data_IF_457062059080
#
_entry.id   IF_457062059080
#
_cell.length_a   1.000
_cell.length_b   1.000
_cell.length_c   1.000
_cell.angle_alpha   90.00
_cell.angle_beta   90.00
_cell.angle_gamma   90.00
#
_symmetry.space_group_name_H-M   'P 1'
#
loop_
_entity.id
_entity.type
_entity.pdbx_description
1 polymer ?
#
# COMPACT_ATOMS: atom_id res chain seq x y z
N UNK A 1 18.42 1.17 -14.48
CA UNK A 1 17.74 2.54 -15.13
C UNK A 1 17.91 3.05 -13.54
N UNK A 2 18.08 4.65 -13.49
CA UNK A 2 18.16 5.61 -12.45
C UNK A 2 16.72 6.18 -11.76
N UNK A 3 16.72 6.32 -10.69
CA UNK A 3 15.64 6.75 -9.68
C UNK A 3 15.31 7.75 -10.81
N UNK A 4 16.20 8.91 -11.10
CA UNK A 4 15.29 10.31 -11.67
C UNK A 4 14.32 9.54 -13.09
N UNK A 5 14.47 8.71 -13.51
CA UNK A 5 13.82 8.50 -14.59
C UNK A 5 12.33 7.73 -14.16
N UNK A 6 12.06 7.43 -13.05
CA UNK A 6 11.00 6.86 -12.56
C UNK A 6 9.74 7.79 -11.65
N UNK A 7 11.14 8.99 -11.21
CA UNK A 7 10.20 10.23 -10.32
C UNK A 7 9.67 11.06 -11.99
N UNK A 8 10.23 10.62 -13.25
CA UNK A 8 9.81 11.48 -14.29
C UNK A 8 9.04 10.91 -15.32
N UNK A 9 8.24 9.61 -14.58
CA UNK A 9 7.14 9.10 -15.47
C UNK A 9 5.98 9.96 -15.18
N UNK A 10 5.31 10.07 -16.20
CA UNK A 10 4.35 10.73 -16.74
C UNK A 10 3.10 9.42 -17.06
N UNK A 11 1.71 10.11 -16.91
CA UNK A 11 0.41 9.25 -16.87
C UNK A 11 0.59 8.99 -18.42
N UNK A 12 0.85 9.14 -19.73
CA UNK A 12 0.92 8.07 -20.72
C UNK A 12 2.10 7.12 -21.08
N UNK A 13 2.92 7.29 -19.60
CA UNK A 13 3.65 6.49 -19.63
C UNK A 13 3.24 4.91 -18.93
N UNK A 14 1.91 4.86 -18.20
CA UNK A 14 1.58 3.84 -17.30
C UNK A 14 0.01 3.69 -17.90
N UNK A 15 -0.68 4.77 -18.16
CA UNK A 15 -2.20 4.32 -18.96
C UNK A 15 -2.50 3.60 -19.39
N UNK A 16 -3.32 2.97 -19.25
CA UNK A 16 -4.27 2.15 -20.70
C UNK A 16 -3.99 2.57 -21.46
N UNK A 17 -3.59 2.66 -22.93
CA UNK A 17 -3.83 2.70 -24.00
C UNK A 17 -4.91 2.26 -24.63
N UNK A 18 -5.61 2.92 -26.02
CA UNK A 18 -6.18 2.08 -26.72
C UNK A 18 -7.80 2.06 -26.18
N UNK A 19 -8.09 2.59 -24.99
CA UNK A 19 -9.54 2.22 -24.69
C UNK A 19 -10.69 2.30 -24.84
N UNK A 20 -11.55 1.43 -25.27
CA UNK A 20 -13.07 1.55 -25.56
C UNK A 20 -13.49 2.62 -25.32
N UNK A 21 -14.05 3.75 -26.45
CA UNK A 21 -14.87 4.66 -26.00
C UNK A 21 -16.25 4.22 -26.35
N UNK A 22 -17.77 4.74 -25.14
CA UNK A 22 -19.49 4.36 -25.69
C UNK A 22 -19.46 5.75 -26.67
N UNK A 23 -20.86 5.57 -27.32
CA UNK A 23 -21.16 6.54 -27.85
C UNK A 23 -22.53 6.71 -26.91
N UNK A 24 -22.80 8.00 -26.86
CA UNK A 24 -24.05 8.84 -25.69
C UNK A 24 -25.35 7.57 -25.42
N UNK A 25 -25.11 7.07 -26.99
CA UNK A 25 -27.06 6.42 -27.48
C UNK A 25 -26.75 4.77 -26.76
N UNK A 26 -26.10 4.51 -26.12
CA UNK A 26 -25.20 2.83 -25.70
C UNK A 26 -26.33 3.01 -24.74
N UNK A 27 -27.17 1.35 -24.32
CA UNK A 27 -27.55 1.48 -23.62
C UNK A 27 -27.38 0.81 -22.00
N UNK A 28 -27.93 1.11 -20.64
CA UNK A 28 -27.13 0.40 -19.60
C UNK A 28 -27.13 -1.23 -19.29
N UNK A 29 -27.70 -1.86 -20.60
CA UNK A 29 -27.78 -3.18 -20.20
C UNK A 29 -26.16 -3.60 -21.38
N UNK A 30 -25.77 -2.79 -22.27
CA UNK A 30 -24.91 -2.81 -23.00
C UNK A 30 -23.41 -2.27 -22.49
N UNK A 31 -23.76 -1.71 -21.80
CA UNK A 31 -22.41 -1.10 -20.37
C UNK A 31 -22.34 -2.09 -19.68
N UNK A 32 -23.23 -3.24 -19.03
CA UNK A 32 -22.90 -3.94 -18.03
C UNK A 32 -22.04 -5.06 -18.83
N UNK A 33 -22.81 -5.26 -20.44
CA UNK A 33 -21.88 -6.55 -21.01
C UNK A 33 -20.58 -6.25 -21.43
N UNK A 34 -20.28 -5.05 -21.47
CA UNK A 34 -19.17 -4.03 -22.53
C UNK A 34 -17.83 -4.30 -21.12
N UNK A 35 -18.62 -4.11 -20.07
CA UNK A 35 -17.82 -4.49 -18.91
C UNK A 35 -17.49 -5.96 -18.14
N UNK A 36 -17.99 -6.88 -18.43
CA UNK A 36 -17.85 -8.10 -18.07
C UNK A 36 -17.04 -9.04 -19.43
N UNK A 37 -17.18 -8.32 -21.10
CA UNK A 37 -16.46 -9.12 -22.16
C UNK A 37 -15.11 -8.38 -21.99
N UNK A 38 -15.11 -7.01 -21.88
CA UNK A 38 -13.71 -6.36 -21.59
C UNK A 38 -13.12 -6.79 -20.22
N UNK A 39 -13.09 -6.95 -19.25
CA UNK A 39 -12.48 -7.03 -18.16
C UNK A 39 -12.30 -5.78 -17.51
N UNK A 40 -13.80 -4.54 -17.64
CA UNK A 40 -13.06 -3.25 -17.41
C UNK A 40 -14.07 -2.67 -16.21
N UNK A 41 -13.99 -1.96 -15.75
CA UNK A 41 -15.12 -1.31 -14.46
C UNK A 41 -15.39 0.12 -15.01
N UNK A 42 -14.87 0.88 -15.73
CA UNK A 42 -15.27 1.87 -16.66
C UNK A 42 -14.87 1.86 -18.06
N UNK A 43 -15.58 3.27 -18.42
CA UNK A 43 -15.36 3.70 -20.07
C UNK A 43 -15.62 4.86 -19.81
N UNK A 44 -14.83 5.61 -21.23
CA UNK A 44 -15.01 7.46 -21.49
C UNK A 44 -16.55 6.86 -22.25
N UNK A 45 -17.01 8.06 -22.30
CA UNK A 45 -18.18 8.53 -23.19
C UNK A 45 -18.05 9.63 -23.95
N UNK A 46 -17.97 9.13 -25.02
CA UNK A 46 -17.79 9.95 -26.50
C UNK A 46 -19.19 10.92 -27.09
N UNK A 47 -19.31 12.04 -27.63
CA UNK A 47 -20.90 12.19 -28.99
C UNK A 47 -19.45 13.11 -29.75
N UNK A 48 -19.84 12.69 -30.94
CA UNK A 48 -19.01 13.00 -31.95
C UNK A 48 -17.21 13.01 -32.19
N UNK A 49 -16.80 11.99 -31.04
CA UNK A 49 -15.46 11.65 -31.19
C UNK A 49 -14.77 12.62 -29.91
N UNK A 50 -16.13 13.65 -29.42
CA UNK A 50 -15.19 14.17 -27.89
C UNK A 50 -15.34 13.72 -27.16
N UNK A 51 -15.33 13.88 -25.57
CA UNK A 51 -15.47 13.22 -24.46
C UNK A 51 -16.44 14.23 -24.00
N UNK A 52 -17.64 13.50 -23.09
CA UNK A 52 -19.05 13.94 -23.00
C UNK A 52 -19.05 13.52 -21.37
N UNK A 53 -18.31 11.99 -21.14
CA UNK A 53 -18.62 11.35 -19.45
C UNK A 53 -17.94 10.33 -19.45
N UNK A 54 -17.85 10.31 -18.56
CA UNK A 54 -17.49 8.55 -17.98
C UNK A 54 -18.54 7.89 -16.96
N UNK A 55 -18.61 6.16 -17.71
CA UNK A 55 -19.76 5.33 -17.03
C UNK A 55 -18.68 4.40 -15.80
N UNK A 56 -19.14 3.68 -14.99
CA UNK A 56 -18.81 2.71 -14.66
C UNK A 56 -20.16 1.88 -14.03
N UNK A 57 -19.61 0.43 -14.33
CA UNK A 57 -20.19 -0.21 -13.52
C UNK A 57 -21.63 0.22 -12.65
N UNK A 58 -20.93 0.72 -11.09
CA UNK A 58 -21.20 1.68 -10.20
C UNK A 58 -22.39 2.51 -10.40
N UNK A 59 -22.25 3.27 -11.61
CA UNK A 59 -23.14 4.04 -12.05
C UNK A 59 -24.56 3.26 -12.40
N UNK A 60 -23.92 2.42 -13.08
CA UNK A 60 -25.23 1.21 -13.71
C UNK A 60 -26.02 1.25 -12.50
N UNK A 61 -25.20 0.35 -11.66
CA UNK A 61 -26.41 -0.31 -10.03
C UNK A 61 -26.68 0.60 -9.84
N UNK A 62 -26.27 1.97 -9.11
CA UNK A 62 -26.66 3.05 -8.44
C UNK A 62 -28.01 3.52 -9.28
N UNK A 63 -27.57 4.36 -10.53
CA UNK A 63 -28.46 4.93 -11.46
C UNK A 63 -29.64 4.36 -11.83
N UNK A 64 -29.73 2.97 -12.36
CA UNK A 64 -30.54 2.37 -13.37
C UNK A 64 -30.75 1.66 -12.20
N UNK A 65 -30.46 -0.01 -11.76
CA UNK A 65 -30.66 -0.81 -11.05
C UNK A 65 -31.56 -0.58 -10.03
N UNK A 66 -30.69 0.34 -9.03
CA UNK A 66 -31.44 0.46 -7.58
C UNK A 66 -32.81 1.74 -7.86
N UNK A 67 -33.24 2.10 -8.98
CA UNK A 67 -33.93 2.79 -9.32
C UNK A 67 -35.58 2.09 -10.01
N UNK A 68 -34.74 1.08 -10.44
CA UNK A 68 -36.00 0.25 -11.12
C UNK A 68 -36.23 0.46 -12.17
N UNK A 69 -35.39 0.85 -13.11
CA UNK A 69 -35.11 1.65 -14.46
C UNK A 69 -34.77 0.01 -15.17
N UNK A 70 -35.75 0.34 -16.58
CA UNK A 70 -35.75 -0.66 -17.56
C UNK A 70 -33.60 -0.76 -18.62
N UNK A 71 -32.89 -1.30 -17.80
CA UNK A 71 -31.91 -1.26 -18.60
C UNK A 71 -31.54 -1.21 -19.97
N UNK A 72 -32.50 -2.01 -20.77
CA UNK A 72 -32.61 -1.84 -21.82
C UNK A 72 -32.92 -0.39 -23.00
N UNK A 73 -33.66 0.31 -22.27
CA UNK A 73 -34.25 1.44 -22.61
C UNK A 73 -33.13 2.56 -22.56
N UNK A 74 -32.60 2.73 -21.36
CA UNK A 74 -32.07 3.57 -20.40
C UNK A 74 -30.54 3.66 -21.03
N UNK A 75 -30.88 4.97 -21.95
CA UNK A 75 -28.93 5.16 -22.24
C UNK A 75 -27.81 6.05 -21.22
N UNK A 76 -26.51 5.99 -21.88
CA UNK A 76 -25.73 6.26 -20.94
C UNK A 76 -25.57 8.01 -20.91
N UNK A 77 -25.98 8.19 -21.58
CA UNK A 77 -26.36 10.12 -21.22
C UNK A 77 -27.01 10.42 -20.19
N UNK A 78 -27.94 9.56 -19.98
CA UNK A 78 -28.86 9.70 -18.87
C UNK A 78 -28.27 9.37 -17.17
N UNK A 79 -27.40 8.68 -17.52
CA UNK A 79 -26.66 8.00 -16.03
C UNK A 79 -25.31 8.02 -15.86
N UNK A 80 -25.12 8.45 -16.77
CA UNK A 80 -23.28 8.76 -17.24
C UNK A 80 -22.57 10.06 -16.36
N UNK A 81 -21.43 10.03 -15.62
CA UNK A 81 -20.90 11.01 -14.92
C UNK A 81 -20.26 12.31 -15.50
N UNK A 82 -21.45 13.03 -16.33
CA UNK A 82 -20.81 14.19 -17.18
C UNK A 82 -19.61 15.02 -17.04
N UNK A 83 -18.70 16.01 -17.61
CA UNK A 83 -17.51 16.46 -17.60
C UNK A 83 -16.37 16.12 -16.36
N UNK A 84 -16.49 14.58 -16.96
CA UNK A 84 -15.31 14.37 -15.98
C UNK A 84 -14.00 14.66 -16.01
N UNK A 85 -13.20 14.88 -14.65
CA UNK A 85 -11.94 15.06 -14.82
C UNK A 85 -11.37 14.53 -15.34
N UNK A 86 -10.38 15.05 -16.50
CA UNK A 86 -9.12 14.50 -16.91
C UNK A 86 -8.05 15.28 -16.91
N UNK A 87 -6.73 14.26 -17.80
CA UNK A 87 -5.42 14.93 -17.57
C UNK A 87 -5.09 14.70 -18.80
N UNK A 88 -4.04 14.99 -19.12
CA UNK A 88 -3.20 14.71 -20.19
C UNK A 88 -2.27 13.93 -20.26
N UNK A 89 -1.65 13.00 -21.33
CA UNK A 89 -0.60 12.27 -21.32
C UNK A 89 0.61 12.45 -20.66
N UNK A 90 0.77 14.34 -20.94
CA UNK A 90 2.48 14.56 -20.01
C UNK A 90 2.31 15.09 -18.57
N UNK A 91 0.90 14.84 -18.08
CA UNK A 91 0.79 15.07 -16.58
C UNK A 91 1.11 14.15 -15.73
N UNK A 92 2.50 14.16 -14.87
CA UNK A 92 2.97 13.46 -14.17
C UNK A 92 2.37 12.49 -12.82
N UNK A 93 2.46 11.10 -13.13
CA UNK A 93 1.44 10.41 -12.00
C UNK A 93 0.93 11.24 -10.82
N UNK A 94 2.40 12.18 -9.96
CA UNK A 94 1.85 12.20 -8.95
C UNK A 94 0.99 13.25 -8.72
N UNK A 95 0.89 14.32 -10.06
CA UNK A 95 -0.51 15.21 -9.88
C UNK A 95 -1.85 14.34 -10.44
N UNK A 96 -1.44 13.35 -11.45
CA UNK A 96 -3.05 12.64 -11.28
C UNK A 96 -3.55 11.47 -10.25
N UNK A 97 -2.57 11.45 -9.18
CA UNK A 97 -3.04 11.01 -8.31
C UNK A 97 -3.30 12.06 -7.31
N UNK A 98 -3.12 13.58 -7.28
CA UNK A 98 -3.72 14.49 -6.00
C UNK A 98 -4.78 14.51 -6.96
N UNK A 99 -5.34 14.57 -8.19
CA UNK A 99 -6.63 14.67 -8.84
C UNK A 99 -7.32 13.97 -8.83
N UNK A 100 -7.31 12.12 -8.71
CA UNK A 100 -8.10 11.66 -8.19
C UNK A 100 -8.52 11.99 -6.45
N UNK A 101 -7.16 11.83 -5.91
CA UNK A 101 -7.59 11.94 -4.67
C UNK A 101 -8.68 13.70 -4.35
N UNK A 102 -8.20 14.37 -4.58
CA UNK A 102 -8.93 15.90 -4.64
C UNK A 102 -10.36 15.08 -4.85
N UNK A 103 -10.94 14.83 -5.84
CA UNK A 103 -12.19 14.60 -6.43
C UNK A 103 -12.91 13.73 -6.06
N UNK A 104 -12.39 12.34 -5.23
CA UNK A 104 -12.85 11.29 -5.11
C UNK A 104 -13.22 10.16 -5.94
N UNK A 105 -12.34 10.49 -7.75
CA UNK A 105 -12.16 9.66 -8.37
C UNK A 105 -11.23 8.68 -8.45
N UNK A 106 -11.75 7.34 -8.56
CA UNK A 106 -10.96 6.44 -9.03
C UNK A 106 -10.57 5.97 -10.55
N UNK A 107 -10.76 6.79 -11.33
CA UNK A 107 -10.50 7.04 -13.39
C UNK A 107 -10.57 8.01 -13.75
N UNK A 108 -9.66 8.63 -14.19
CA UNK A 108 -9.29 10.04 -15.16
C UNK A 108 -8.86 9.31 -16.78
N UNK A 109 -9.94 10.16 -17.74
CA UNK A 109 -9.74 9.50 -18.66
C UNK A 109 -8.55 10.60 -19.22
N UNK A 110 -7.69 10.30 -19.62
CA UNK A 110 -6.48 10.64 -20.20
C UNK A 110 -6.82 11.40 -22.10
N UNK A 111 -6.67 12.99 -21.89
CA UNK A 111 -7.28 13.53 -23.23
C UNK A 111 -6.07 14.54 -24.03
N UNK A 112 -5.79 14.12 -25.22
CA UNK A 112 -5.16 14.85 -26.03
C UNK A 112 -5.57 15.29 -27.49
N UNK A 113 -5.38 16.96 -27.68
CA UNK A 113 -6.24 17.27 -28.59
C UNK A 113 -7.89 17.27 -28.81
N UNK A 114 -8.36 17.03 -27.33
CA UNK A 114 -9.62 16.94 -27.41
C UNK A 114 -10.28 15.26 -27.28
N UNK A 115 -9.15 14.50 -27.37
CA UNK A 115 -9.61 12.86 -27.70
C UNK A 115 -8.91 12.35 -26.88
N UNK A 116 -9.97 10.96 -26.32
CA UNK A 116 -9.48 10.07 -25.35
C UNK A 116 -8.09 9.20 -26.15
N UNK A 117 -7.17 9.36 -25.03
CA UNK A 117 -6.09 8.57 -25.72
C UNK A 117 -5.75 7.57 -24.97
N UNK A 118 -6.39 7.49 -23.68
CA UNK A 118 -6.14 6.73 -22.45
C UNK A 118 -7.08 6.77 -21.08
N UNK A 119 -7.09 5.79 -20.10
CA UNK A 119 -7.50 6.14 -19.03
C UNK A 119 -6.15 5.62 -18.07
N UNK A 120 -6.61 6.53 -16.58
CA UNK A 120 -5.79 6.21 -15.62
C UNK A 120 -6.69 5.76 -14.65
N UNK A 121 -6.09 5.19 -13.63
CA UNK A 121 -6.88 4.51 -13.04
C UNK A 121 -5.79 4.05 -11.67
N UNK A 122 -6.69 4.04 -10.15
CA UNK A 122 -6.20 3.89 -9.13
C UNK A 122 -4.84 2.57 -9.23
N UNK A 123 -5.16 1.58 -10.17
CA UNK A 123 -4.38 0.43 -10.62
C UNK A 123 -3.17 1.10 -11.38
N UNK A 124 -2.96 2.00 -12.33
CA UNK A 124 -1.73 2.32 -13.23
C UNK A 124 -1.00 3.05 -11.72
N UNK A 125 -1.82 3.35 -10.50
CA UNK A 125 -0.85 4.11 -9.28
C UNK A 125 -0.40 3.39 -8.58
N UNK A 126 -0.94 1.93 -8.40
CA UNK A 126 -0.20 1.10 -7.48
C UNK A 126 0.53 0.07 -8.87
N UNK A 127 0.62 -0.02 -9.89
CA UNK A 127 1.35 -0.54 -11.14
C UNK A 127 2.68 0.50 -10.71
N UNK A 128 2.59 1.98 -10.79
CA UNK A 128 3.50 2.79 -10.78
C UNK A 128 4.49 2.87 -9.13
N UNK A 129 3.91 2.82 -8.27
CA UNK A 129 4.31 2.37 -7.35
C UNK A 129 5.49 0.79 -6.97
N UNK A 130 5.19 -0.10 -7.73
CA UNK A 130 5.60 -1.26 -7.79
C UNK A 130 7.08 -1.08 -8.60
N UNK A 131 6.63 -0.16 -9.95
CA UNK A 131 8.10 0.29 -10.66
C UNK A 131 9.08 0.94 -10.31
N UNK A 132 8.87 2.14 -8.86
CA UNK A 132 9.22 2.59 -8.15
C UNK A 132 10.22 1.78 -7.45
N UNK A 133 9.81 1.15 -6.42
CA UNK A 133 10.03 0.05 -5.94
C UNK A 133 10.88 -0.74 -6.34
N UNK A 134 10.99 -0.98 -7.72
CA UNK A 134 11.60 -2.02 -8.44
C UNK A 134 12.84 -1.82 -9.01
N UNK A 135 12.74 -0.57 -9.21
CA UNK A 135 14.11 0.66 -10.02
C UNK A 135 15.13 1.10 -8.74
N UNK A 136 14.57 1.24 -7.81
CA UNK A 136 15.56 1.25 -6.34
C UNK A 136 16.43 0.62 -6.22
N UNK A 137 15.78 -1.17 -6.34
CA UNK A 137 16.37 -2.06 -5.68
C UNK A 137 17.10 -2.54 -7.09
N UNK A 138 17.53 -2.34 -8.50
CA UNK A 138 17.98 -2.83 -9.43
C UNK A 138 19.51 -1.75 -9.65
N UNK A 139 19.70 -0.62 -9.17
CA UNK A 139 19.96 0.17 -9.32
C UNK A 139 21.71 0.13 -8.01
N UNK A 140 20.64 -0.31 -6.68
CA UNK A 140 22.01 -0.68 -5.87
C UNK A 140 22.82 -1.31 -6.37
N UNK A 141 22.59 -2.86 -7.10
CA UNK A 141 23.47 -3.80 -7.48
C UNK A 141 24.17 -3.13 -8.64
N UNK A 142 24.30 -2.71 -9.21
CA UNK A 142 25.34 -2.02 -10.01
C UNK A 142 26.21 -1.11 -9.36
N UNK A 143 26.03 -0.63 -8.33
CA UNK A 143 26.68 0.69 -7.77
C UNK A 143 27.95 0.41 -6.82
N UNK A 144 27.34 -1.13 -6.42
CA UNK A 144 28.28 -1.70 -5.11
C UNK A 144 29.94 -2.66 -5.73
N UNK A 145 29.98 -2.22 -6.69
CA UNK A 145 31.15 -2.87 -7.78
C UNK A 145 32.48 -2.17 -7.64
N UNK A 146 32.47 -0.41 -6.54
CA UNK A 146 33.40 0.55 -7.32
C UNK A 146 33.81 1.27 -6.26
N UNK A 147 34.89 1.32 -5.68
CA UNK A 147 35.38 2.00 -4.72
C UNK A 147 35.15 2.32 -3.11
N UNK A 148 35.86 1.46 -2.09
CA UNK A 148 36.13 2.16 -0.65
C UNK A 148 36.05 3.76 -0.64
N UNK A 149 35.73 3.98 0.10
CA UNK A 149 35.52 5.49 0.56
C UNK A 149 36.11 5.52 2.27
N UNK A 150 36.52 5.66 2.75
CA UNK A 150 36.97 5.53 4.70
C UNK A 150 35.89 5.86 5.29
N UNK A 151 34.38 4.81 5.71
CA UNK A 151 33.93 5.56 6.35
C UNK A 151 33.90 6.94 7.88
N UNK A 152 32.85 7.60 8.16
CA UNK A 152 33.34 8.31 9.24
C UNK A 152 32.55 7.13 10.50
N UNK A 153 32.95 6.57 11.81
CA UNK A 153 32.45 5.62 12.42
C UNK A 153 30.86 6.55 12.96
N UNK A 154 29.64 6.13 12.83
CA UNK A 154 28.39 6.36 13.61
C UNK A 154 29.21 6.73 14.98
N UNK A 155 28.67 7.57 15.36
CA UNK A 155 28.31 7.97 16.73
C UNK A 155 27.36 7.02 17.68
N UNK A 156 27.84 6.35 18.17
CA UNK A 156 27.22 4.75 18.96
C UNK A 156 25.84 6.33 19.92
N UNK A 157 24.96 6.08 19.81
CA UNK A 157 24.15 6.51 20.70
C UNK A 157 24.35 6.10 22.35
N UNK A 158 24.99 6.53 23.10
CA UNK A 158 25.07 6.22 24.41
C UNK A 158 24.08 5.29 24.82
N UNK A 159 24.45 4.14 24.79
CA UNK A 159 23.20 3.07 25.32
C UNK A 159 22.50 3.26 26.34
N UNK A 160 21.49 3.98 26.81
CA UNK A 160 20.19 3.51 27.58
C UNK A 160 20.35 2.03 28.13
N UNK A 161 20.97 1.25 28.93
CA UNK A 161 20.45 0.30 29.19
C UNK A 161 19.63 -0.45 29.62
N UNK A 162 18.69 0.59 29.41
CA UNK A 162 17.18 0.34 30.25
C UNK A 162 16.36 -0.31 29.01
N UNK A 163 16.07 -1.49 28.85
CA UNK A 163 15.46 -2.49 28.14
C UNK A 163 13.80 -2.87 29.01
N UNK A 164 12.69 -2.21 28.81
CA UNK A 164 12.05 -2.53 29.22
C UNK A 164 10.80 -3.96 28.87
N UNK A 165 10.40 -4.34 30.02
CA UNK A 165 9.62 -6.18 29.75
C UNK A 165 8.78 -5.55 29.00
N UNK A 166 8.09 -6.63 28.71
CA UNK A 166 6.69 -7.24 27.72
C UNK A 166 7.28 -6.45 26.25
N UNK A 167 8.33 -6.23 25.71
CA UNK A 167 8.59 -5.73 24.62
C UNK A 167 9.13 -6.64 23.49
N UNK A 168 8.51 -6.44 22.18
CA UNK A 168 9.37 -7.10 21.08
C UNK A 168 10.65 -6.28 20.03
N UNK A 169 11.71 -7.00 20.03
CA UNK A 169 12.35 -6.10 19.29
C UNK A 169 12.20 -6.38 18.17
N UNK A 170 12.34 -4.86 17.06
CA UNK A 170 12.30 -4.40 15.99
C UNK A 170 13.14 -5.46 15.11
N UNK A 171 14.16 -5.94 15.59
CA UNK A 171 15.46 -6.15 14.71
C UNK A 171 16.55 -4.53 14.11
N UNK A 172 15.88 -3.68 14.32
CA UNK A 172 15.94 -2.36 13.86
C UNK A 172 17.05 -1.56 15.39
N UNK A 173 18.37 -1.89 15.15
CA UNK A 173 18.95 -1.34 16.42
C UNK A 173 18.31 0.08 17.07
N UNK A 174 18.17 0.99 16.48
CA UNK A 174 18.24 2.16 16.15
C UNK A 174 16.63 2.45 17.13
N UNK A 175 15.85 1.88 16.35
CA UNK A 175 14.63 1.85 16.74
C UNK A 175 14.02 1.52 18.00
N UNK A 176 14.88 0.01 18.41
CA UNK A 176 14.88 -0.22 19.66
C UNK A 176 14.91 0.51 20.70
N UNK A 177 16.74 1.40 20.52
CA UNK A 177 16.80 2.28 21.46
C UNK A 177 15.76 3.35 21.80
N UNK A 178 15.20 3.93 20.79
CA UNK A 178 14.04 5.05 21.06
C UNK A 178 13.27 4.42 21.75
N UNK A 179 12.53 3.23 21.17
CA UNK A 179 11.61 2.11 22.20
C UNK A 179 12.13 1.52 23.27
N UNK A 180 12.89 1.33 24.04
CA UNK A 180 13.42 1.22 25.27
C UNK A 180 13.28 -0.56 24.93
N UNK A 181 13.98 -0.95 24.11
CA UNK A 181 13.89 -2.54 24.02
C UNK A 181 13.13 -2.62 22.76
N UNK A 182 12.04 -1.78 22.22
CA UNK A 182 11.19 -2.55 21.11
C UNK A 182 9.75 -2.24 21.13
N UNK A 183 9.00 -3.29 20.60
CA UNK A 183 7.52 -2.37 20.67
C UNK A 183 6.81 -3.10 21.58
N UNK A 184 5.42 -2.34 22.56
CA UNK A 184 4.85 -3.29 23.63
C UNK A 184 4.31 -4.33 22.45
N UNK A 185 4.10 -5.49 23.91
CA UNK A 185 3.33 -6.79 23.08
C UNK A 185 2.14 -6.31 23.18
N UNK A 186 1.50 -6.98 21.67
CA UNK A 186 -0.48 -6.39 21.05
C UNK A 186 -0.11 -5.48 21.29
N UNK A 187 0.65 -4.26 20.75
CA UNK A 187 0.53 -2.92 20.61
C UNK A 187 0.44 -3.01 19.17
N UNK A 188 -0.01 -1.56 18.41
CA UNK A 188 -0.56 -1.39 17.42
C UNK A 188 0.33 0.20 16.43
N UNK A 189 1.17 -0.33 15.98
CA UNK A 189 1.95 0.96 16.30
C UNK A 189 1.66 1.19 13.82
N UNK A 190 1.92 3.10 13.39
CA UNK A 190 2.31 2.93 12.21
C UNK A 190 3.29 3.60 12.15
N UNK A 191 4.03 3.24 11.17
CA UNK A 191 5.14 3.93 10.86
C UNK A 191 4.58 4.73 9.57
N UNK A 192 4.81 5.90 9.74
CA UNK A 192 4.64 7.42 8.32
C UNK A 192 6.38 7.08 7.81
N UNK A 193 5.98 7.38 6.56
CA UNK A 193 7.29 7.25 5.70
C UNK A 193 7.18 7.33 4.15
N UNK A 194 7.99 8.69 3.68
CA UNK A 194 7.96 8.04 2.21
C UNK A 194 8.43 6.92 1.77
N UNK A 195 8.84 6.37 0.48
CA UNK A 195 9.33 5.69 -0.38
C UNK A 195 10.70 5.65 0.29
N UNK A 196 11.35 4.71 1.09
CA UNK A 196 12.69 4.94 1.01
C UNK A 196 13.28 3.73 1.39
N UNK A 197 14.45 3.40 1.18
CA UNK A 197 15.29 1.82 2.13
C UNK A 197 15.39 1.75 3.32
N UNK A 198 15.37 3.20 4.02
CA UNK A 198 15.56 2.36 5.44
C UNK A 198 14.06 1.97 6.20
N UNK A 199 12.74 2.31 5.16
CA UNK A 199 11.67 2.10 5.50
C UNK A 199 11.37 0.65 5.07
N UNK A 200 12.14 -0.15 4.09
CA UNK A 200 12.31 -1.21 3.60
C UNK A 200 12.96 -2.68 4.72
N UNK A 201 14.30 -1.65 4.92
CA UNK A 201 15.14 -2.29 5.78
C UNK A 201 14.38 -2.29 7.51
N UNK A 202 13.61 -1.71 8.01
CA UNK A 202 12.98 -1.32 9.20
C UNK A 202 12.06 -2.40 8.87
N UNK A 203 10.98 -2.62 7.72
CA UNK A 203 10.18 -3.64 7.45
C UNK A 203 10.93 -5.38 7.35
N UNK A 204 11.93 -5.52 6.79
CA UNK A 204 12.30 -6.32 6.54
C UNK A 204 13.24 -6.95 7.95
N UNK A 205 13.83 -6.44 8.82
CA UNK A 205 14.24 -6.58 9.89
C UNK A 205 13.12 -6.77 10.97
N UNK A 206 12.28 -6.19 10.90
CA UNK A 206 11.00 -6.53 11.87
C UNK A 206 10.07 -7.87 11.95
N UNK A 207 10.18 -8.19 10.59
CA UNK A 207 9.82 -9.70 10.05
C UNK A 207 10.57 -10.42 10.09
N UNK A 208 12.55 -10.68 9.69
CA UNK A 208 13.06 -11.22 9.36
C UNK A 208 13.34 -11.79 11.54
N UNK A 209 13.45 -10.86 12.24
CA UNK A 209 13.91 -11.20 13.57
C UNK A 209 12.52 -11.66 14.26
N UNK A 210 11.47 -11.27 13.75
CA UNK A 210 10.07 -12.46 14.27
C UNK A 210 10.06 -14.44 13.87
N UNK A 211 10.84 -14.34 12.44
CA UNK A 211 10.93 -15.45 11.88
C UNK A 211 11.83 -16.23 12.79
N UNK A 212 13.32 -15.57 12.75
CA UNK A 212 14.46 -15.68 13.58
C UNK A 212 14.16 -16.49 14.77
N UNK A 213 13.39 -15.31 15.35
CA UNK A 213 13.04 -15.58 17.22
C UNK A 213 11.93 -16.90 17.45
N UNK A 214 11.37 -17.89 16.18
CA UNK A 214 10.32 -18.24 16.00
C UNK A 214 8.88 -18.08 16.93
N UNK A 215 8.91 -16.45 16.15
CA UNK A 215 7.53 -15.89 16.87
C UNK A 215 6.36 -16.30 15.25
N UNK A 216 5.48 -16.32 15.54
CA UNK A 216 4.40 -16.43 14.51
C UNK A 216 4.89 -14.70 14.03
N UNK A 217 4.49 -14.79 12.33
CA UNK A 217 5.02 -13.40 12.05
C UNK A 217 4.54 -13.19 10.71
N UNK A 218 3.22 -12.74 10.29
CA UNK A 218 2.22 -12.01 9.16
C UNK A 218 2.78 -10.72 8.57
N UNK A 219 2.75 -11.23 7.33
CA UNK A 219 3.03 -10.10 6.45
C UNK A 219 1.68 -9.65 5.50
N UNK A 220 1.35 -8.82 5.05
CA UNK A 220 0.50 -8.29 4.39
C UNK A 220 0.94 -6.87 3.76
N UNK A 221 0.75 -7.81 2.37
CA UNK A 221 1.68 -6.82 1.22
C UNK A 221 1.12 -6.96 -0.01
N UNK A 222 0.94 -5.71 -0.73
CA UNK A 222 1.35 -5.96 -1.97
C UNK A 222 2.49 -6.43 -2.98
N UNK A 223 3.90 -6.25 -2.30
CA UNK A 223 5.05 -6.90 -3.18
C UNK A 223 5.19 -8.16 -2.37
N UNK A 224 5.21 -9.33 -3.00
CA UNK A 224 5.98 -10.75 -2.38
C UNK A 224 7.26 -10.66 -2.41
N UNK A 225 7.97 -9.74 -2.94
CA UNK A 225 9.12 -10.56 -4.39
C UNK A 225 10.39 -10.47 -3.04
N UNK A 226 10.22 -9.98 -1.88
CA UNK A 226 11.45 -9.60 -0.92
C UNK A 226 11.69 -10.78 0.15
N UNK A 227 10.58 -11.37 0.28
CA UNK A 227 9.76 -12.44 1.24
C UNK A 227 9.88 -13.63 1.26
N UNK A 228 10.35 -13.98 -0.27
CA UNK A 228 10.54 -15.51 -0.77
C UNK A 228 11.35 -16.91 0.36
N UNK A 229 12.76 -16.13 0.88
CA UNK A 229 13.70 -16.93 1.21
C UNK A 229 12.85 -17.29 2.86
N UNK A 230 12.16 -16.32 3.11
CA UNK A 230 11.54 -16.58 4.31
C UNK A 230 10.18 -17.46 4.19
N UNK A 231 9.38 -17.87 3.45
CA UNK A 231 8.07 -17.73 3.33
C UNK A 231 8.57 -19.50 2.94
N UNK A 232 9.70 -19.51 2.25
CA UNK A 232 10.22 -21.42 1.84
C UNK A 232 10.39 -21.72 3.38
N UNK A 233 11.77 -21.05 3.97
CA UNK A 233 12.52 -21.67 5.24
C UNK A 233 11.23 -21.89 6.52
N UNK A 234 10.43 -20.84 6.56
CA UNK A 234 10.01 -20.69 8.09
C UNK A 234 8.47 -21.30 7.75
N UNK A 235 7.95 -21.96 7.20
CA UNK A 235 6.39 -22.46 6.72
C UNK A 235 5.51 -22.60 7.83
N UNK A 236 6.15 -22.81 9.27
CA UNK A 236 4.92 -22.70 9.98
C UNK A 236 4.65 -21.54 11.11
N UNK A 237 5.58 -20.66 10.91
CA UNK A 237 5.89 -19.56 11.87
C UNK A 237 5.63 -18.21 10.83
N UNK A 238 5.62 -18.40 9.31
CA UNK A 238 5.98 -16.88 8.39
C UNK A 238 4.35 -17.09 7.56
N UNK A 239 3.34 -16.46 7.66
CA UNK A 239 2.41 -15.72 6.97
C UNK A 239 2.66 -14.97 6.10
N UNK A 240 2.27 -14.99 4.23
CA UNK A 240 2.26 -14.20 3.57
C UNK A 240 0.87 -13.91 2.86
N UNK A 241 0.52 -12.83 2.91
CA UNK A 241 -0.84 -12.71 2.46
C UNK A 241 -0.57 -11.43 1.32
N UNK A 242 -0.91 -11.53 -0.28
CA UNK A 242 -0.21 -11.14 -1.40
C UNK A 242 -1.69 -10.54 -1.87
N UNK A 243 -1.83 -9.21 -1.61
CA UNK A 243 -2.99 -8.50 -2.45
C UNK A 243 -2.54 -7.80 -3.54
N UNK A 244 -2.68 -8.29 -4.39
CA UNK A 244 -1.78 -8.40 -5.81
C UNK A 244 -2.35 -9.37 -7.04
N UNK A 245 -3.55 -8.48 -7.68
CA UNK A 245 -3.53 -9.43 -8.51
C UNK A 245 -3.23 -9.98 -10.00
N UNK A 246 -1.55 -9.33 -10.02
CA UNK A 246 -0.67 -9.83 -10.94
C UNK A 246 0.70 -10.43 -10.24
N UNK A 247 0.32 -10.38 -9.44
CA UNK A 247 1.76 -11.18 -8.52
C UNK A 247 1.66 -12.66 -9.32
N UNK A 248 3.09 -12.76 -9.84
CA UNK A 248 3.39 -14.23 -10.23
C UNK A 248 3.46 -15.16 -9.24
N UNK A 249 2.39 -16.09 -9.62
CA UNK A 249 1.85 -17.21 -8.98
C UNK A 249 3.17 -17.60 -8.22
N UNK A 250 3.71 -17.90 -6.79
CA UNK A 250 4.27 -18.82 -6.32
C UNK A 250 4.72 -19.84 -6.61
N UNK A 251 5.43 -20.24 -7.12
CA UNK A 251 5.02 -21.80 -8.54
C UNK A 251 4.60 -23.20 -7.45
N UNK A 252 5.24 -22.59 -6.06
CA UNK A 252 4.97 -23.58 -5.20
C UNK A 252 3.41 -23.65 -4.49
N UNK A 253 2.29 -24.01 -4.21
CA UNK A 253 1.12 -23.80 -3.27
C UNK A 253 1.99 -23.85 -2.04
N UNK A 254 1.87 -22.93 -0.90
CA UNK A 254 2.46 -23.45 0.66
C UNK A 254 1.35 -23.02 1.36
N UNK A 255 1.17 -23.87 2.52
CA UNK A 255 -0.16 -23.44 3.30
C UNK A 255 -0.52 -22.24 3.74
N UNK A 256 0.92 -21.35 4.62
CA UNK A 256 0.96 -20.41 4.68
C UNK A 256 1.33 -19.33 3.82
N UNK A 257 0.69 -19.18 2.53
CA UNK A 257 0.48 -18.42 1.24
C UNK A 257 -0.90 -18.23 1.18
N UNK A 258 -1.38 -16.32 1.11
CA UNK A 258 -2.66 -16.56 0.67
C UNK A 258 -2.52 -15.52 -0.57
N UNK A 259 -2.77 -15.27 -1.59
CA UNK A 259 -2.71 -14.80 -2.94
C UNK A 259 -4.56 -14.47 -2.62
N UNK A 260 -4.28 -13.11 -2.70
CA UNK A 260 -5.70 -12.22 -3.03
C UNK A 260 -5.34 -11.74 -4.56
N UNK A 261 -7.36 -11.27 -4.59
CA UNK A 261 -7.44 -10.23 -6.34
C UNK A 261 -6.77 -8.97 -5.92
N UNK A 262 -6.46 -8.46 -5.10
CA UNK A 262 -5.68 -7.00 -4.57
C UNK A 262 -6.41 -6.54 -3.56
N UNK A 263 -6.87 -5.28 -3.33
CA UNK A 263 -7.18 -4.57 -1.75
C UNK A 263 -8.94 -4.02 -2.34
N UNK A 264 -9.66 -4.46 -3.37
CA UNK A 264 -10.38 -3.95 -3.62
C UNK A 264 -11.72 -4.50 -2.77
N UNK A 265 -11.38 -5.89 -2.37
CA UNK A 265 -12.72 -6.44 -1.87
C UNK A 265 -11.97 -6.34 -0.07
N UNK A 266 -12.13 -5.69 0.74
CA UNK A 266 -11.60 -6.02 2.24
C UNK A 266 -12.18 -7.10 2.81
N UNK A 267 -13.41 -7.60 2.53
CA UNK A 267 -13.46 -9.59 3.15
C UNK A 267 -13.21 -10.43 2.79
N UNK A 268 -12.52 -10.16 1.37
CA UNK A 268 -11.35 -11.25 1.44
C UNK A 268 -10.12 -11.10 1.72
N UNK A 269 -9.58 -9.68 2.51
CA UNK A 269 -8.38 -9.78 3.44
C UNK A 269 -9.05 -10.20 4.93
N UNK A 270 -10.00 -10.20 5.47
CA UNK A 270 -10.31 -10.36 6.22
C UNK A 270 -10.42 -12.04 6.38
N UNK A 271 -11.14 -12.38 5.31
CA UNK A 271 -11.35 -13.92 5.55
C UNK A 271 -10.09 -15.07 5.22
N UNK A 272 -9.49 -14.53 4.36
CA UNK A 272 -7.94 -14.73 4.84
C UNK A 272 -6.90 -14.90 5.79
N UNK A 273 -6.87 -13.67 6.58
CA UNK A 273 -6.40 -13.58 7.74
C UNK A 273 -7.12 -14.15 8.95
N UNK A 274 -8.65 -14.54 8.82
CA UNK A 274 -9.04 -15.50 9.86
C UNK A 274 -8.86 -17.03 9.55
N UNK A 275 -8.62 -17.19 7.98
CA UNK A 275 -8.31 -18.43 7.48
C UNK A 275 -7.09 -18.61 8.08
N UNK A 276 -5.77 -17.91 8.06
CA UNK A 276 -4.61 -17.88 8.80
C UNK A 276 -4.33 -18.71 9.78
N UNK A 277 -5.32 -17.19 10.76
CA UNK A 277 -5.55 -17.45 12.18
C UNK A 277 -6.00 -18.90 12.43
N UNK A 278 -6.90 -19.65 11.89
CA UNK A 278 -7.42 -21.18 12.36
C UNK A 278 -6.15 -22.01 12.11
N UNK A 279 -5.15 -21.61 11.32
CA UNK A 279 -4.89 -23.03 10.52
C UNK A 279 -2.86 -22.64 11.68
N UNK A 280 -3.11 -21.51 12.65
CA UNK A 280 -2.32 -21.55 13.75
C UNK A 280 -2.08 -22.62 14.76
N UNK A 281 -1.06 -23.17 14.76
CA UNK A 281 -0.84 -23.99 16.09
C UNK A 281 -1.27 -23.01 17.04
N UNK A 282 -2.12 -23.85 18.22
CA UNK A 282 -2.13 -23.17 19.94
C UNK A 282 -1.04 -23.56 20.39
N UNK A 283 -0.21 -24.85 20.13
CA UNK A 283 0.96 -25.12 20.90
C UNK A 283 2.30 -23.74 21.14
N UNK A 284 2.04 -22.88 19.91
CA UNK A 284 3.39 -22.01 19.69
C UNK A 284 3.03 -21.09 20.43
N UNK A 285 3.78 -21.00 21.55
CA UNK A 285 3.11 -20.34 22.75
C UNK A 285 4.86 -18.79 22.79
N UNK A 286 3.99 -17.89 22.27
CA UNK A 286 5.10 -16.63 22.49
C UNK A 286 4.67 -15.17 21.69
N UNK A 287 5.69 -14.55 21.32
CA UNK A 287 4.87 -13.25 20.74
C UNK A 287 4.72 -13.74 19.19
N UNK A 288 3.59 -12.84 18.57
CA UNK A 288 3.10 -13.10 17.67
C UNK A 288 3.39 -11.46 16.79
N UNK A 289 3.47 -11.04 15.71
CA UNK A 289 4.08 -9.69 15.27
C UNK A 289 3.38 -10.03 13.43
N UNK A 290 2.93 -8.44 13.01
CA UNK A 290 2.28 -8.94 12.15
C UNK A 290 2.24 -6.94 11.31
N UNK A 291 3.10 -7.34 9.95
CA UNK A 291 3.27 -5.93 9.17
C UNK A 291 2.27 -5.97 8.30
N UNK A 292 1.74 -4.78 8.41
CA UNK A 292 0.47 -4.09 7.09
C UNK A 292 0.83 -3.35 6.57
N UNK A 293 1.62 -3.47 5.47
CA UNK A 293 2.02 -2.59 4.26
C UNK A 293 0.83 -2.26 3.42
N UNK A 294 0.06 -2.56 3.22
CA UNK A 294 -1.47 -2.17 2.35
C UNK A 294 -2.29 -0.95 2.53
N UNK A 295 -2.10 -0.45 3.57
CA UNK A 295 -2.45 0.55 4.07
C UNK A 295 -2.65 1.51 3.23
N UNK A 296 -1.83 2.62 2.54
CA UNK A 296 -1.89 3.27 1.14
C UNK A 296 -2.77 2.98 0.35
N UNK A 297 -2.48 1.90 -0.10
CA UNK A 297 -3.83 1.19 -1.35
C UNK A 297 -5.31 0.69 -0.87
N UNK A 298 -5.54 0.39 0.16
CA UNK A 298 -6.57 0.48 0.87
C UNK A 298 -7.15 1.86 0.74
N UNK A 299 -6.47 2.72 1.88
CA UNK A 299 -7.21 4.06 1.63
C UNK A 299 -7.35 5.14 0.27
N UNK A 300 -6.55 4.35 -0.83
CA UNK A 300 -6.87 5.10 -2.21
C UNK A 300 -7.99 4.32 -2.82
N UNK A 301 -7.82 2.95 -2.79
CA UNK A 301 -9.62 2.37 -3.16
C UNK A 301 -10.80 2.66 -2.47
N UNK A 302 -10.48 2.45 -1.03
CA UNK A 302 -11.71 3.23 -0.15
C UNK A 302 -12.14 4.37 0.35
N UNK A 303 -11.11 5.15 0.46
CA UNK A 303 -11.21 6.47 1.05
C UNK A 303 -11.45 6.18 2.36
N UNK A 304 -10.79 7.52 3.27
CA UNK A 304 -10.62 7.24 4.39
C UNK A 304 -11.83 6.84 5.48
N UNK A 305 -13.43 7.15 5.46
CA UNK A 305 -13.90 5.98 6.14
C UNK A 305 -14.34 4.89 6.43
N UNK A 306 -14.12 3.89 5.13
CA UNK A 306 -14.33 2.33 4.71
C UNK A 306 -12.53 2.19 5.57
N UNK A 307 -11.72 2.89 5.49
CA UNK A 307 -10.04 2.08 5.57
C UNK A 307 -10.77 2.37 7.31
N UNK A 308 -11.01 2.98 7.76
CA UNK A 308 -11.42 3.87 9.19
C UNK A 308 -11.93 2.72 9.97
N UNK A 309 -12.87 2.05 8.86
CA UNK A 309 -14.22 1.00 9.68
C UNK A 309 -13.12 -0.15 9.79
N UNK A 310 -12.29 -0.89 8.66
CA UNK A 310 -12.11 -1.68 8.33
C UNK A 310 -10.83 -2.01 9.88
N UNK A 311 -9.89 -0.67 9.82
CA UNK A 311 -9.17 -0.74 10.67
C UNK A 311 -9.54 -0.58 11.96
N UNK A 312 -10.76 -0.05 12.60
CA UNK A 312 -11.56 -0.19 14.13
C UNK A 312 -11.94 -2.19 14.29
N UNK A 313 -12.18 -2.70 12.98
CA UNK A 313 -12.65 -4.36 13.38
C UNK A 313 -11.10 -4.66 13.79
N UNK A 314 -9.97 -4.32 12.80
CA UNK A 314 -8.40 -5.16 12.59
C UNK A 314 -8.26 -5.34 13.32
N UNK A 315 -7.36 -4.00 14.23
CA UNK A 315 -6.41 -3.38 15.22
C UNK A 315 -6.79 -4.13 16.72
N UNK A 316 -8.37 -3.86 17.06
CA UNK A 316 -8.93 -5.09 18.31
C UNK A 316 -7.97 -6.58 18.11
N UNK A 317 -9.45 -6.76 16.82
CA UNK A 317 -8.80 -8.09 16.68
C UNK A 317 -7.36 -9.29 16.38
N UNK A 318 -6.92 -8.17 15.80
CA UNK A 318 -4.94 -8.66 16.20
C UNK A 318 -4.55 -8.49 17.71
N UNK A 319 -4.87 -7.42 18.36
CA UNK A 319 -4.70 -7.53 19.47
C UNK A 319 -5.05 -8.67 20.71
N UNK A 320 -6.46 -8.82 20.50
CA UNK A 320 -6.92 -10.13 20.97
C UNK A 320 -6.30 -11.03 20.97
N UNK A 321 -5.73 -11.81 19.74
CA UNK A 321 -5.16 -12.53 19.31
C UNK A 321 -3.54 -12.40 19.55
N UNK A 322 -3.05 -11.54 20.35
CA UNK A 322 -1.75 -11.32 20.99
C UNK A 322 -0.64 -10.66 20.40
N UNK A 323 -1.49 -10.10 18.46
CA UNK A 323 -0.35 -9.48 17.31
C UNK A 323 0.00 -8.31 18.31
N UNK A 324 1.39 -8.02 17.88
CA UNK A 324 1.76 -6.70 17.71
C UNK A 324 1.85 -6.05 15.99
N UNK A 325 1.41 -5.19 16.31
CA UNK A 325 1.12 -4.28 14.68
C UNK A 325 1.85 -3.74 14.19
N UNK A 326 3.02 -3.46 13.35
CA UNK A 326 3.74 -2.65 12.77
C UNK A 326 2.96 -2.27 11.72
N UNK A 327 2.06 -1.07 10.95
CA UNK A 327 1.42 -0.75 9.82
C UNK A 327 2.40 0.21 9.20
N UNK A 328 1.91 0.64 8.06
CA UNK A 328 2.78 1.09 7.20
C UNK A 328 2.22 2.14 6.68
N UNK A 329 2.71 3.38 6.23
CA UNK A 329 1.77 4.65 5.24
C UNK A 329 2.74 5.05 4.71
N UNK A 330 2.33 5.82 3.47
CA UNK A 330 3.02 7.19 3.13
C UNK A 330 2.46 8.31 3.27
N UNK A 331 2.29 9.46 4.12
CA UNK A 331 2.11 10.49 4.33
C UNK A 331 1.81 11.36 3.25
N UNK A 332 2.50 10.98 2.06
CA UNK A 332 2.27 12.26 0.98
C UNK A 332 1.64 11.65 -0.44
N UNK A 333 0.95 10.14 0.06
CA UNK A 333 0.05 9.73 -0.93
C UNK A 333 -1.17 10.47 -0.96
N UNK A 334 -1.31 10.50 0.44
CA UNK A 334 -2.85 11.39 0.84
C UNK A 334 -3.12 12.25 1.37
N UNK A 335 -4.41 13.15 1.20
CA UNK A 335 -4.66 13.83 2.07
C UNK A 335 -4.19 13.87 3.36
N UNK A 336 -3.63 15.28 3.96
CA UNK A 336 -3.71 14.96 5.35
C UNK A 336 -4.59 14.88 6.80
N UNK A 337 -5.65 15.65 6.06
CA UNK A 337 -6.88 15.07 6.87
C UNK A 337 -6.92 12.74 6.83
N UNK A 338 -7.38 12.73 5.86
CA UNK A 338 -7.40 11.07 5.75
C UNK A 338 -6.24 10.46 6.35
N UNK A 339 -5.18 10.60 6.14
CA UNK A 339 -3.94 10.56 6.93
C UNK A 339 -4.03 10.50 8.71
N UNK A 340 -4.51 11.76 9.33
CA UNK A 340 -4.69 12.19 10.47
C UNK A 340 -5.95 11.28 11.12
N UNK A 341 -7.03 10.82 10.14
CA UNK A 341 -8.16 9.81 10.63
C UNK A 341 -7.63 8.40 11.15
N UNK A 342 -6.45 8.24 10.08
CA UNK A 342 -6.10 6.67 9.97
C UNK A 342 -4.88 6.86 11.30
N UNK A 343 -4.08 7.45 11.47
CA UNK A 343 -2.95 7.44 12.61
C UNK A 343 -3.71 7.51 13.93
N UNK A 344 -5.20 8.45 14.18
CA UNK A 344 -5.50 8.29 15.55
C UNK A 344 -6.18 6.90 16.35
N UNK A 345 -6.37 5.91 14.78
CA UNK A 345 -6.27 4.26 15.57
C UNK A 345 -5.18 3.65 15.88
N UNK A 346 -4.10 3.99 16.13
CA UNK A 346 -3.02 3.67 16.25
C UNK A 346 -2.29 3.97 17.82
N UNK A 347 -2.28 2.88 18.63
CA UNK A 347 -1.80 3.11 20.07
C UNK A 347 0.03 4.29 19.91
N UNK A 348 1.11 3.65 18.99
CA UNK A 348 2.48 4.70 18.30
C UNK A 348 2.08 4.39 17.30
N UNK A 349 2.84 5.87 17.11
CA UNK A 349 2.79 6.53 15.86
C UNK A 349 5.24 7.08 15.44
N UNK A 350 5.88 5.85 14.45
CA UNK A 350 7.16 5.97 14.05
C UNK A 350 6.71 7.02 13.03
N UNK A 351 7.51 7.49 12.73
CA UNK A 351 8.01 8.20 11.71
C UNK A 351 9.54 8.79 11.18
N UNK A 352 9.55 8.16 9.99
CA UNK A 352 10.63 8.69 8.80
C UNK A 352 10.25 9.46 7.68
N UNK A 353 11.31 10.88 7.83
CA UNK A 353 10.94 11.82 7.27
C UNK A 353 12.13 12.17 6.78
N UNK A 354 12.22 13.69 6.00
CA UNK A 354 13.15 14.11 5.20
C UNK A 354 13.83 15.59 5.85
N UNK A 355 15.02 16.02 6.14
CA UNK A 355 15.32 17.48 6.12
C UNK A 355 16.28 17.58 5.31
N UNK A 356 16.58 18.40 4.27
CA UNK A 356 17.14 18.60 3.38
C UNK A 356 17.56 17.66 2.43
N UNK A 357 18.68 16.87 3.01
CA UNK A 357 19.42 15.73 1.86
C UNK A 357 19.52 14.73 3.29
N UNK A 358 19.09 14.91 4.07
CA UNK A 358 19.16 14.33 5.28
C UNK A 358 17.62 13.39 5.79
N UNK A 359 17.61 11.67 5.58
CA UNK A 359 16.69 11.41 6.80
C UNK A 359 16.70 11.35 8.26
N UNK A 360 15.63 11.07 8.72
CA UNK A 360 15.78 11.05 10.41
C UNK A 360 14.44 10.02 10.59
N UNK A 361 14.87 9.31 11.89
CA UNK A 361 13.84 8.73 12.52
C UNK A 361 13.46 9.09 13.91
N UNK A 362 12.26 9.01 14.11
CA UNK A 362 11.73 9.89 15.27
C UNK A 362 10.12 8.95 15.91
N UNK A 363 10.20 8.33 16.58
CA UNK A 363 9.16 8.13 17.48
C UNK A 363 8.52 9.48 17.84
N UNK A 364 7.09 9.31 17.41
CA UNK A 364 6.11 11.08 17.63
C UNK A 364 5.11 10.73 18.90
N UNK A 365 4.54 9.13 18.77
CA UNK A 365 3.69 8.89 20.06
C UNK A 365 4.22 7.62 20.77
N UNK A 366 3.56 7.70 21.96
CA UNK A 366 3.40 5.66 22.33
C UNK A 366 2.22 5.71 23.37
N UNK A 367 1.14 6.03 23.44
CA UNK A 367 0.52 6.00 24.22
C UNK A 367 0.58 4.52 25.61
N UNK A 368 0.38 5.99 27.01
CA UNK A 368 1.19 4.83 28.23
C UNK A 368 2.01 3.90 28.11
N UNK A 369 2.68 4.44 26.97
CA UNK A 369 4.22 4.06 27.11
C UNK A 369 5.44 4.71 27.12
N UNK A 370 6.10 4.32 27.64
CA UNK A 370 7.88 4.91 27.64
C UNK A 370 8.54 4.70 26.51
N UNK A 371 8.78 5.88 25.68
CA UNK A 371 10.11 6.11 25.02
C UNK A 371 10.57 7.37 25.08
N UNK A 372 12.16 6.74 24.06
CA UNK A 372 13.04 8.15 24.01
C UNK A 372 12.26 9.55 22.66
N UNK A 373 12.08 10.58 23.11
CA UNK A 373 11.78 11.18 21.88
C UNK A 373 12.43 12.06 20.65
N UNK A 374 13.65 11.66 21.00
CA UNK A 374 15.09 11.93 20.52
C UNK A 374 14.79 11.52 18.97
N UNK A 375 15.59 12.76 17.68
CA UNK A 375 15.07 12.25 16.44
C UNK A 375 17.13 11.77 16.00
N UNK A 376 17.09 10.42 14.87
CA UNK A 376 18.38 10.12 14.81
C UNK A 376 18.23 10.30 13.30
N UNK A 377 19.43 10.83 13.16
CA UNK A 377 19.97 10.56 11.75
C UNK A 377 19.88 8.92 11.34
N UNK A 378 19.44 8.99 10.09
CA UNK A 378 19.59 7.77 9.11
C UNK A 378 20.48 8.03 8.25
N UNK A 379 21.72 8.01 8.28
CA UNK A 379 22.68 8.27 7.16
C UNK A 379 22.51 6.89 6.36
N UNK A 380 22.82 6.90 5.20
CA UNK A 380 23.17 5.38 4.11
C UNK A 380 23.81 4.44 4.74
N UNK A 381 23.04 3.34 5.72
CA UNK A 381 23.83 2.16 5.91
C UNK A 381 23.86 1.48 5.29
N UNK A 382 24.21 1.68 3.71
CA UNK A 382 24.43 -0.03 2.97
C UNK A 382 25.56 -0.82 4.11
N UNK A 383 24.84 -1.82 4.37
CA UNK A 383 25.60 -2.95 4.83
C UNK A 383 26.60 -2.68 6.29
N UNK A 384 25.37 -3.93 6.50
CA UNK A 384 26.23 -4.59 7.85
C UNK A 384 25.70 -5.55 8.24
N UNK A 385 26.37 -6.86 8.25
CA UNK A 385 25.96 -8.43 8.44
C UNK A 385 25.27 -8.58 9.93
#
# INVERSE_FOLDING_TARGET
>A
MSTDKFLSLRVGDLMTKMVVSLDVTVTANEVARLILEHKVDSFPVTEKGKLVGIVTGWDVLTKVIAKALDPGKVRVREFMTRSPITCSPECSVLQATKLMTKNGVKHIPVVKNEKVVGIFTTHDVMAYRQLVEQADFSSYRQESKGKMVPKPEPLEPEASNTVLPGRITTGYRYLDSLLLGGIPESYAVILTSPPCDEKDLLIEKFLETGAKSGEVTFYVTINPFEMKNLTEKMQSQFYLLICNPKATPITKSFLNVFELGGVENLNDINIALSSAFRILDDSIKGPRRVCIEIIPDVLLQHGALQTRRWLNALIPELKSKGFTSLAVIDPMMHPRQEVRAILGLFDGEINIYEKGSERFLKVKKMSNQKYLGNEITLTETSGVN
#
